data_IF_544503972513
#
_entry.id   IF_544503972513
#
_cell.length_a   1.000
_cell.length_b   1.000
_cell.length_c   1.000
_cell.angle_alpha   90.00
_cell.angle_beta   90.00
_cell.angle_gamma   90.00
#
_symmetry.space_group_name_H-M   'P 1'
#
loop_
_entity.id
_entity.type
_entity.pdbx_description
1 polymer ?
#
# COMPACT_ATOMS: atom_id res chain seq x y z
N UNK A 1 14.47 12.36 -4.28
CA UNK A 1 14.17 11.48 -4.16
C UNK A 1 12.96 11.14 -5.57
N UNK A 2 13.10 9.80 -6.37
CA UNK A 2 12.20 9.39 -7.64
C UNK A 2 11.67 8.51 -7.24
N UNK A 3 10.14 8.68 -7.82
CA UNK A 3 9.02 7.60 -7.72
C UNK A 3 9.82 6.23 -9.04
N UNK A 4 9.87 5.12 -8.36
CA UNK A 4 10.43 3.93 -9.23
C UNK A 4 9.19 3.36 -9.95
N UNK A 5 7.98 3.09 -9.14
CA UNK A 5 6.77 2.31 -9.69
C UNK A 5 5.32 2.75 -8.33
N UNK A 6 4.54 2.63 -8.88
CA UNK A 6 3.30 2.63 -8.44
C UNK A 6 2.43 1.69 -8.63
N UNK A 7 2.19 0.47 -7.50
CA UNK A 7 1.71 -0.50 -7.50
C UNK A 7 -0.04 0.03 -6.65
N UNK A 8 -0.96 -0.77 -7.17
CA UNK A 8 -2.60 -1.11 -6.59
C UNK A 8 -2.98 -1.98 -6.46
N UNK A 9 -3.68 -1.92 -5.28
CA UNK A 9 -4.18 -3.10 -4.98
C UNK A 9 -5.62 -2.77 -4.30
N UNK A 10 -6.97 -4.14 -4.20
CA UNK A 10 -7.76 -3.96 -3.52
C UNK A 10 -8.02 -4.71 -2.45
N UNK A 11 -8.60 -4.38 -0.96
CA UNK A 11 -8.90 -5.46 -0.42
C UNK A 11 -10.38 -5.13 0.19
N UNK A 12 -10.93 -5.99 1.25
CA UNK A 12 -12.22 -6.42 1.43
C UNK A 12 -12.10 -6.61 2.85
N UNK A 13 -12.92 -6.66 3.48
CA UNK A 13 -13.64 -7.39 5.30
C UNK A 13 -15.34 -7.22 4.99
N UNK A 14 -15.90 -8.54 4.79
CA UNK A 14 -16.78 -8.61 4.42
C UNK A 14 -17.85 -8.68 5.85
N UNK A 15 -17.32 -9.55 6.73
CA UNK A 15 -18.15 -9.12 7.86
C UNK A 15 -18.21 -8.72 9.26
N UNK A 16 -16.67 -8.25 9.42
CA UNK A 16 -15.87 -7.89 10.86
C UNK A 16 -15.93 -6.08 10.72
N UNK A 17 -16.73 -5.34 9.77
CA UNK A 17 -16.36 -3.97 9.17
C UNK A 17 -14.59 -3.77 9.85
N UNK A 18 -13.60 -4.61 10.02
CA UNK A 18 -12.58 -4.48 10.02
C UNK A 18 -12.06 -3.78 8.86
N UNK A 19 -11.61 -2.38 9.05
CA UNK A 19 -10.75 -1.41 8.34
C UNK A 19 -9.90 -1.63 8.14
N UNK A 20 -8.47 -2.52 9.25
CA UNK A 20 -7.30 -2.20 9.40
C UNK A 20 -6.99 -3.80 8.23
N UNK A 21 -8.05 -4.94 8.29
CA UNK A 21 -7.78 -5.63 7.93
C UNK A 21 -7.94 -5.42 6.51
N UNK A 22 -8.87 -4.88 5.85
CA UNK A 22 -9.35 -4.38 4.65
C UNK A 22 -7.95 -3.76 4.15
N UNK A 23 -7.52 -2.67 4.56
CA UNK A 23 -6.23 -2.04 4.48
C UNK A 23 -5.31 -2.87 4.00
N UNK A 24 -4.77 -3.78 5.40
CA UNK A 24 -3.48 -4.81 4.96
C UNK A 24 -3.87 -5.83 3.82
N UNK A 25 -5.24 -5.94 3.72
CA UNK A 25 -5.41 -7.34 2.18
C UNK A 25 -4.65 -6.09 0.83
N UNK A 26 -5.61 -4.65 0.83
CA UNK A 26 -5.33 -3.84 -0.43
C UNK A 26 -3.98 -3.85 -1.01
N UNK A 27 -2.84 -3.40 0.93
CA UNK A 27 -1.33 -3.37 0.53
C UNK A 27 -1.02 -5.07 0.11
N UNK A 28 -0.98 -5.50 0.26
CA UNK A 28 -0.77 -7.16 0.07
C UNK A 28 -1.16 -7.14 -1.58
N UNK A 29 -2.51 -6.90 -1.50
CA UNK A 29 -2.86 -7.40 -3.09
C UNK A 29 -1.95 -6.62 -4.07
N UNK A 30 -1.98 -5.21 -4.01
CA UNK A 30 -1.01 -4.54 -4.14
C UNK A 30 0.64 -4.95 -4.91
N UNK A 31 1.76 -5.02 -3.58
CA UNK A 31 2.54 -5.93 -4.22
C UNK A 31 2.99 -7.38 -4.52
N UNK A 32 2.07 -7.98 -4.07
CA UNK A 32 2.38 -9.54 -4.24
C UNK A 32 2.34 -10.46 -5.67
N UNK A 33 1.99 -9.18 -6.63
CA UNK A 33 2.26 -9.58 -8.15
C UNK A 33 3.23 -8.85 -9.07
N UNK A 34 3.99 -8.67 -8.27
CA UNK A 34 5.23 -7.78 -8.60
C UNK A 34 6.52 -8.29 -8.42
N UNK A 35 7.78 -8.09 -8.32
CA UNK A 35 8.96 -8.56 -7.83
C UNK A 35 9.87 -7.30 -7.85
N UNK A 36 10.73 -6.37 -7.43
CA UNK A 36 11.41 -5.35 -7.30
C UNK A 36 12.98 -5.73 -7.73
N UNK A 37 12.79 -6.53 -9.12
CA UNK A 37 14.35 -7.56 -8.87
C UNK A 37 15.66 -6.64 -9.13
N UNK A 38 14.99 -4.92 -9.90
CA UNK A 38 16.21 -3.81 -9.73
C UNK A 38 16.97 -3.45 -8.87
N UNK A 39 16.80 -3.56 -7.05
CA UNK A 39 17.34 -3.41 -6.43
C UNK A 39 18.53 -4.66 -6.46
N UNK A 40 18.72 -5.76 -6.68
CA UNK A 40 19.76 -7.24 -7.04
C UNK A 40 20.40 -6.71 -8.25
N UNK A 41 19.60 -6.26 -9.42
CA UNK A 41 20.15 -6.46 -10.60
C UNK A 41 20.83 -5.14 -10.61
N UNK A 42 21.08 -4.21 -9.94
CA UNK A 42 22.07 -2.75 -10.42
C UNK A 42 22.47 -3.12 -8.42
N UNK A 43 22.40 -3.38 -7.42
CA UNK A 43 23.22 -3.25 -6.37
C UNK A 43 22.88 -2.57 -5.35
N UNK A 44 21.67 -2.04 -5.16
CA UNK A 44 20.97 -0.92 -4.73
C UNK A 44 20.62 -1.36 -3.22
N UNK A 45 20.75 -0.65 -2.51
CA UNK A 45 20.52 -1.05 -1.21
C UNK A 45 19.17 -0.74 -0.65
N UNK A 46 18.01 -1.66 -0.44
CA UNK A 46 16.40 -1.86 -0.65
C UNK A 46 16.11 -0.84 0.78
N UNK A 47 17.10 -0.88 2.29
CA UNK A 47 16.86 -0.18 3.14
C UNK A 47 16.63 1.46 2.77
N UNK A 48 17.15 2.11 1.95
CA UNK A 48 17.07 3.23 1.47
C UNK A 48 15.65 3.62 0.61
N UNK A 49 14.90 2.31 0.30
CA UNK A 49 13.72 2.56 -0.60
C UNK A 49 12.80 3.29 0.06
N UNK A 50 11.91 4.56 0.13
CA UNK A 50 11.03 4.59 0.81
C UNK A 50 9.91 4.42 0.19
N UNK A 51 8.60 4.10 1.06
CA UNK A 51 7.50 3.60 0.72
C UNK A 51 6.53 4.31 1.10
N UNK A 52 5.78 4.86 0.22
CA UNK A 52 4.30 5.96 0.36
C UNK A 52 3.47 4.96 0.67
N UNK A 53 2.61 4.59 1.26
CA UNK A 53 1.26 3.86 1.12
C UNK A 53 0.19 4.85 1.31
N UNK A 54 -0.63 4.89 0.10
CA UNK A 54 -2.12 5.70 0.28
C UNK A 54 -3.31 4.17 0.63
N UNK A 55 -3.70 4.42 1.33
CA UNK A 55 -4.92 3.54 1.46
C UNK A 55 -6.54 4.35 1.36
N UNK A 56 -6.97 4.07 0.56
CA UNK A 56 -8.60 4.69 0.14
C UNK A 56 -9.48 3.86 0.95
N UNK A 57 -10.27 4.72 2.30
CA UNK A 57 -11.47 3.84 2.72
C UNK A 57 -12.77 4.96 3.39
N UNK A 58 -13.89 4.56 3.78
CA UNK A 58 -14.33 5.03 4.14
C UNK A 58 -14.90 5.90 5.43
N UNK A 59 -14.00 5.17 6.43
CA UNK A 59 -13.26 5.42 7.78
C UNK A 59 -12.20 5.78 7.95
N UNK A 60 -11.36 6.59 7.67
CA UNK A 60 -9.77 6.20 7.57
C UNK A 60 -9.38 6.35 8.80
N UNK A 61 -10.15 7.00 10.39
CA UNK A 61 -9.61 6.86 11.54
C UNK A 61 -10.00 5.60 12.39
N UNK A 62 -10.75 4.69 11.35
CA UNK A 62 -10.84 3.12 11.94
C UNK A 62 -9.60 2.63 11.55
N UNK A 63 -8.71 2.88 10.77
CA UNK A 63 -7.25 1.57 10.04
C UNK A 63 -6.28 2.44 11.04
N UNK A 64 -5.18 1.12 11.29
CA UNK A 64 -4.23 1.54 12.40
C UNK A 64 -3.32 1.38 10.91
N UNK A 65 -2.44 2.19 10.85
CA UNK A 65 -1.76 2.61 9.78
C UNK A 65 -0.21 2.33 10.24
N UNK A 66 -0.04 1.52 11.69
CA UNK A 66 1.41 0.81 11.94
C UNK A 66 0.91 -0.29 11.80
N UNK A 67 -0.13 -1.06 11.87
CA UNK A 67 -0.22 -2.64 11.62
C UNK A 67 -0.26 -2.92 9.91
N UNK A 68 -0.45 -1.35 9.31
CA UNK A 68 -0.88 -1.68 7.73
C UNK A 68 0.66 -1.85 6.88
N UNK A 69 1.38 -0.67 7.62
CA UNK A 69 2.49 -0.26 7.17
C UNK A 69 3.72 -1.41 8.00
N UNK A 70 3.34 -2.21 8.58
CA UNK A 70 4.22 -3.81 9.03
C UNK A 70 3.86 -4.82 8.32
N UNK A 71 2.63 -4.61 7.36
CA UNK A 71 2.72 -5.80 6.21
C UNK A 71 3.53 -5.74 4.93
N UNK A 72 4.16 -4.58 5.03
CA UNK A 72 5.49 -4.56 3.79
C UNK A 72 7.06 -5.11 4.52
N UNK A 73 7.37 -5.63 3.60
CA UNK A 73 8.42 -6.88 3.65
C UNK A 73 9.21 -6.63 3.41
N UNK A 74 9.80 -4.69 3.30
CA UNK A 74 10.76 -3.81 2.82
C UNK A 74 10.81 -2.45 2.49
N UNK A 75 11.81 -1.58 2.93
CA UNK A 75 11.89 -0.43 2.82
C UNK A 75 10.96 0.33 4.14
N UNK A 76 11.36 1.65 3.83
CA UNK A 76 10.80 2.60 5.12
C UNK A 76 9.67 2.66 5.05
N UNK A 77 8.38 2.64 5.39
CA UNK A 77 7.05 2.94 5.16
C UNK A 77 6.33 3.84 5.45
N UNK A 78 5.46 4.95 5.14
CA UNK A 78 4.40 5.34 5.82
C UNK A 78 3.46 5.44 5.03
N UNK A 79 2.31 4.95 5.95
CA UNK A 79 0.76 4.78 5.77
C UNK A 79 0.05 5.94 5.55
N UNK A 80 -0.31 6.59 4.78
CA UNK A 80 -1.61 7.78 4.69
C UNK A 80 -3.02 7.02 4.58
N UNK A 81 -4.35 7.29 5.52
CA UNK A 81 -5.30 6.74 5.02
C UNK A 81 -6.56 8.32 4.82
N UNK A 82 -6.75 7.67 3.75
CA UNK A 82 -7.68 9.37 3.33
C UNK A 82 -9.60 8.61 3.09
N UNK A 83 -10.48 9.61 3.14
CA UNK A 83 -11.77 8.82 2.58
C UNK A 83 -11.27 8.74 1.07
N UNK A 84 -12.04 7.46 1.45
CA UNK A 84 -12.04 6.77 -0.11
C UNK A 84 -12.98 5.06 -0.35
N UNK A 85 -11.90 4.53 -1.20
CA UNK A 85 -12.85 3.15 -1.00
C UNK A 85 -14.30 3.07 -0.78
N UNK A 86 -15.14 1.97 -0.35
CA UNK A 86 -16.25 2.36 -0.43
C UNK A 86 -17.04 1.16 1.25
N UNK A 87 -18.10 1.56 1.50
CA UNK A 87 -18.86 0.60 2.45
C UNK A 87 -20.19 0.04 2.17
N UNK A 88 -20.16 -1.13 1.75
CA UNK A 88 -21.60 -1.95 1.15
C UNK A 88 -22.66 -2.19 2.11
N UNK A 89 -23.71 -1.41 2.19
CA UNK A 89 -24.62 -1.84 3.24
C UNK A 89 -25.05 -3.30 2.92
N UNK A 90 -25.24 -3.73 4.21
CA UNK A 90 -25.90 -5.36 4.09
C UNK A 90 -27.31 -5.43 5.14
N UNK A 91 -28.30 -4.85 4.36
CA UNK A 91 -29.39 -4.50 5.91
C UNK A 91 -30.19 -6.15 6.28
N UNK A 92 -30.22 -7.04 5.56
CA UNK A 92 -30.81 -7.98 5.69
C UNK A 92 -29.78 -9.09 6.93
N UNK A 93 -28.42 -8.80 6.99
CA UNK A 93 -27.30 -8.93 7.76
C UNK A 93 -27.41 -8.13 9.19
N UNK A 94 -27.85 -7.00 8.90
CA UNK A 94 -27.24 -5.87 9.71
C UNK A 94 -26.27 -5.42 9.75
N UNK A 95 -25.54 -5.30 8.78
CA UNK A 95 -24.26 -4.98 8.37
C UNK A 95 -23.43 -3.97 7.46
N UNK A 96 -21.69 -3.91 7.19
CA UNK A 96 -21.85 -3.75 6.06
C UNK A 96 -20.61 -4.52 5.54
N UNK A 97 -20.26 -4.32 4.43
CA UNK A 97 -18.86 -5.06 3.72
C UNK A 97 -18.00 -3.59 3.44
N UNK A 98 -17.02 -3.71 4.13
CA UNK A 98 -15.64 -2.89 3.83
C UNK A 98 -14.95 -2.74 2.68
N UNK A 99 -14.54 -1.93 1.75
CA UNK A 99 -14.08 -1.96 0.55
C UNK A 99 -12.55 -1.04 0.84
N UNK A 100 -11.40 -1.59 0.92
CA UNK A 100 -10.24 -0.24 0.50
C UNK A 100 -9.79 -0.54 -0.28
N UNK A 101 -8.71 0.43 -0.86
CA UNK A 101 -8.15 0.53 -1.77
C UNK A 101 -6.39 1.08 -1.94
N UNK A 102 -5.95 0.60 -2.20
CA UNK A 102 -4.11 0.84 -1.73
C UNK A 102 -3.39 1.18 -2.81
N UNK A 103 -2.76 2.44 -3.05
CA UNK A 103 -1.53 2.65 -3.74
C UNK A 103 -0.55 3.02 -2.99
N UNK A 104 0.48 1.82 -3.90
CA UNK A 104 1.85 1.30 -2.98
C UNK A 104 3.26 2.44 -3.58
N UNK A 105 3.58 3.26 -3.48
CA UNK A 105 4.58 3.89 -4.65
C UNK A 105 5.95 4.00 -3.70
N UNK A 106 7.01 2.60 -4.56
CA UNK A 106 8.55 3.26 -3.93
C UNK A 106 8.92 4.21 -4.86
N UNK A 107 10.12 4.65 -4.00
CA UNK A 107 10.63 6.06 -4.12
C UNK A 107 12.24 5.32 -3.77
N UNK A 108 13.18 6.18 -4.56
CA UNK A 108 15.20 5.93 -4.22
C UNK A 108 15.34 7.29 -4.61
N UNK A 109 16.56 7.39 -3.46
CA UNK A 109 17.54 8.39 -3.96
C UNK A 109 17.92 8.58 -5.39
N UNK A 110 18.43 8.14 -6.65
CA UNK A 110 18.74 7.77 -7.79
C UNK A 110 19.32 9.49 -7.66
N UNK A 111 20.45 9.58 -8.45
CA UNK A 111 21.20 10.94 -8.87
C UNK A 111 21.65 11.05 -10.05
N UNK A 112 20.67 11.31 -11.30
CA UNK A 112 20.62 11.41 -12.52
C UNK A 112 22.10 11.52 -13.23
N UNK A 113 22.96 12.17 -12.78
CA UNK A 113 24.17 12.41 -12.69
C UNK A 113 25.33 11.03 -13.04
N UNK A 114 24.39 9.62 -12.43
CA UNK A 114 25.34 8.77 -11.72
C UNK A 114 25.37 7.77 -12.86
N UNK A 115 24.13 8.16 -14.18
CA UNK A 115 23.15 7.31 -15.07
C UNK A 115 23.63 7.76 -16.39
N UNK A 116 23.94 7.54 -17.53
CA UNK A 116 23.55 7.74 -19.10
C UNK A 116 23.17 6.66 -19.62
N UNK A 117 22.05 7.29 -21.03
CA UNK A 117 21.73 6.01 -21.62
C UNK A 117 23.39 5.88 -22.79
N UNK A 118 23.26 4.81 -22.66
CA UNK A 118 24.05 3.91 -24.13
C UNK A 118 24.67 4.59 -25.14
#
# INVERSE_FOLDING_TARGET
>A
MHRLIIEMGMGNDLYGMDYTKAAKRAVEDAFRHSTLSIFKSLNLDSNKMQVKVTVGVNEPEKVDCEAVAATLPRGVAVVTVVRGGQNIADPMNNTSHVIATAAVEAYYPIKPSEWKLS
#
